data_IF_712657482775
#
_entry.id   IF_712657482775
#
_cell.length_a   1.000
_cell.length_b   1.000
_cell.length_c   1.000
_cell.angle_alpha   90.00
_cell.angle_beta   90.00
_cell.angle_gamma   90.00
#
_symmetry.space_group_name_H-M   'P 1'
#
loop_
_entity.id
_entity.type
_entity.pdbx_description
1 polymer ?
#
# COMPACT_ATOMS: atom_id res chain seq x y z
N UNK A 1 -10.25 -7.59 -18.62
CA UNK A 1 -10.20 -8.22 -17.07
C UNK A 1 -8.93 -9.72 -17.06
N UNK A 2 -8.32 -9.09 -16.12
CA UNK A 2 -7.25 -10.13 -15.60
C UNK A 2 -7.19 -10.89 -14.64
N UNK A 3 -7.25 -12.17 -14.28
CA UNK A 3 -6.70 -12.95 -12.99
C UNK A 3 -5.40 -13.33 -12.95
N UNK A 4 -5.14 -13.68 -12.09
CA UNK A 4 -3.92 -14.65 -11.14
C UNK A 4 -4.05 -15.15 -10.15
N UNK A 5 -4.12 -16.56 -10.04
CA UNK A 5 -4.23 -17.44 -8.68
C UNK A 5 -3.30 -18.10 -8.69
N UNK A 6 -1.99 -18.14 -7.82
CA UNK A 6 -0.88 -19.30 -7.85
C UNK A 6 -0.69 -19.41 -6.36
N UNK A 7 -0.21 -21.00 -5.86
CA UNK A 7 -0.25 -21.06 -4.47
C UNK A 7 0.97 -20.80 -4.17
N UNK A 8 2.16 -20.92 -4.63
CA UNK A 8 3.59 -20.22 -5.30
C UNK A 8 4.33 -19.61 -5.79
N UNK A 9 5.00 -19.13 -5.68
CA UNK A 9 5.40 -18.07 -7.00
C UNK A 9 6.88 -17.64 -6.22
N UNK A 10 7.87 -17.72 -6.78
CA UNK A 10 9.45 -17.36 -6.18
C UNK A 10 9.54 -15.85 -6.53
N UNK A 11 8.88 -15.41 -7.90
CA UNK A 11 8.93 -14.31 -8.14
C UNK A 11 8.45 -13.62 -9.27
N UNK A 12 7.48 -12.41 -9.12
CA UNK A 12 6.71 -12.03 -10.00
C UNK A 12 6.67 -10.72 -10.45
N UNK A 13 6.78 -10.60 -12.09
CA UNK A 13 6.97 -9.41 -12.30
C UNK A 13 5.30 -9.11 -13.10
N UNK A 14 4.58 -8.22 -12.72
CA UNK A 14 3.59 -7.77 -13.54
C UNK A 14 3.91 -6.01 -13.34
N UNK A 15 3.57 -6.12 -15.34
CA UNK A 15 3.30 -4.66 -16.48
C UNK A 15 2.39 -4.35 -17.04
N UNK A 16 1.62 -3.86 -16.89
CA UNK A 16 0.32 -3.77 -17.43
C UNK A 16 0.03 -2.33 -17.54
N UNK A 17 -0.31 -1.64 -18.84
CA UNK A 17 -0.87 -1.01 -19.54
C UNK A 17 -2.50 -0.74 -19.92
N UNK A 18 -3.19 0.52 -19.60
CA UNK A 18 -4.53 0.51 -20.61
C UNK A 18 -5.68 -0.33 -20.22
N UNK A 19 -5.45 -0.96 -18.79
CA UNK A 19 -6.61 -2.03 -18.49
C UNK A 19 -7.77 -1.68 -17.76
N UNK A 20 -9.09 -2.15 -17.70
CA UNK A 20 -10.37 -1.45 -17.20
C UNK A 20 -9.98 -2.16 -15.75
N UNK A 21 -9.40 -3.36 -15.45
CA UNK A 21 -10.01 -3.87 -14.32
C UNK A 21 -8.50 -5.37 -14.03
N UNK A 22 -7.88 -5.18 -12.88
CA UNK A 22 -6.85 -6.04 -12.64
C UNK A 22 -7.23 -6.76 -11.15
N UNK A 23 -7.67 -7.97 -10.90
CA UNK A 23 -7.62 -9.03 -9.76
C UNK A 23 -6.53 -10.01 -9.19
N UNK A 24 -6.05 -9.80 -8.35
CA UNK A 24 -4.77 -10.94 -8.13
C UNK A 24 -5.34 -11.60 -6.89
N UNK A 25 -4.97 -13.01 -6.70
CA UNK A 25 -5.35 -13.86 -5.39
C UNK A 25 -4.13 -14.65 -5.35
N UNK A 26 -3.33 -14.55 -4.09
CA UNK A 26 -2.02 -15.13 -4.09
C UNK A 26 -2.19 -16.10 -2.64
N UNK A 27 -1.72 -16.54 -2.34
CA UNK A 27 -1.46 -17.48 -0.95
C UNK A 27 -0.22 -17.06 -0.37
N UNK A 28 1.25 -17.74 -1.14
CA UNK A 28 2.93 -16.99 -0.42
C UNK A 28 3.05 -16.61 -2.18
N UNK A 29 3.92 -14.96 -1.53
CA UNK A 29 5.12 -14.70 -2.82
C UNK A 29 6.35 -14.37 -2.38
N UNK A 30 7.17 -14.16 -2.98
CA UNK A 30 8.33 -13.85 -2.17
C UNK A 30 9.31 -12.73 -2.72
N UNK A 31 8.71 -12.61 -4.19
CA UNK A 31 9.21 -11.27 -4.89
C UNK A 31 8.57 -10.14 -5.84
N UNK A 32 7.59 -9.63 -5.45
CA UNK A 32 7.03 -8.74 -6.50
C UNK A 32 7.14 -7.21 -7.03
N UNK A 33 7.21 -7.50 -8.44
CA UNK A 33 7.53 -6.03 -8.83
C UNK A 33 5.98 -6.18 -9.81
N UNK A 34 5.50 -4.74 -9.22
CA UNK A 34 4.22 -4.26 -9.92
C UNK A 34 3.93 -2.97 -10.53
N UNK A 35 4.26 -2.99 -11.89
CA UNK A 35 3.97 -1.33 -12.58
C UNK A 35 2.66 -1.44 -13.49
N UNK A 36 1.76 -0.80 -13.09
CA UNK A 36 0.79 -0.13 -13.37
C UNK A 36 0.62 1.17 -14.21
N UNK A 37 0.01 1.59 -15.89
CA UNK A 37 -0.14 2.62 -16.12
C UNK A 37 -1.47 2.62 -16.39
N UNK A 38 -2.20 3.52 -16.09
CA UNK A 38 -3.80 3.69 -16.49
C UNK A 38 -4.28 2.46 -16.93
N UNK A 39 -5.00 2.60 -15.45
CA UNK A 39 -6.07 1.26 -14.82
C UNK A 39 -7.30 1.97 -14.29
N UNK A 40 -7.63 1.88 -14.56
CA UNK A 40 -9.35 2.07 -13.83
C UNK A 40 -9.44 1.91 -12.07
N UNK A 41 -9.32 0.17 -12.08
CA UNK A 41 -9.31 -0.52 -10.85
C UNK A 41 -8.45 -1.66 -10.71
N UNK A 42 -8.01 -1.62 -9.83
CA UNK A 42 -6.82 -2.72 -9.34
C UNK A 42 -7.26 -3.22 -8.02
N UNK A 43 -7.28 -4.66 -7.43
CA UNK A 43 -7.52 -5.53 -6.72
C UNK A 43 -6.46 -6.28 -6.34
N UNK A 44 -6.29 -6.52 -5.25
CA UNK A 44 -5.33 -7.62 -4.40
C UNK A 44 -5.51 -8.31 -3.13
N UNK A 45 -5.36 -9.82 -3.18
CA UNK A 45 -5.58 -10.26 -2.14
C UNK A 45 -4.57 -11.32 -1.40
N UNK A 46 -3.75 -10.99 -0.67
CA UNK A 46 -2.91 -12.08 -0.21
C UNK A 46 -2.52 -12.20 0.78
N UNK A 47 -2.33 -13.73 1.27
CA UNK A 47 -2.01 -14.50 2.16
C UNK A 47 -0.35 -13.51 2.85
N UNK A 48 0.83 -14.36 2.11
CA UNK A 48 1.88 -13.31 2.39
C UNK A 48 2.79 -13.22 1.50
N UNK A 49 3.13 -11.70 1.97
CA UNK A 49 4.43 -10.89 0.59
C UNK A 49 5.63 -10.49 1.32
N UNK A 50 6.73 -10.90 0.87
CA UNK A 50 7.90 -10.96 1.19
C UNK A 50 8.29 -9.55 0.87
N UNK A 51 8.99 -9.41 -0.15
CA UNK A 51 9.16 -8.41 -1.05
C UNK A 51 8.66 -7.68 -2.09
N UNK A 52 8.34 -6.20 -1.54
CA UNK A 52 6.91 -5.37 -2.89
C UNK A 52 7.56 -4.35 -3.21
N UNK A 53 7.20 -4.47 -4.68
CA UNK A 53 7.85 -2.92 -5.44
C UNK A 53 6.49 -2.62 -5.91
N UNK A 54 5.90 -1.66 -5.80
CA UNK A 54 4.66 -1.33 -6.55
C UNK A 54 4.97 0.02 -7.30
N UNK A 55 4.89 0.50 -8.33
CA UNK A 55 4.72 1.37 -9.47
C UNK A 55 3.72 1.64 -9.55
N UNK A 56 2.52 2.88 -9.57
CA UNK A 56 1.28 2.91 -10.29
C UNK A 56 1.19 4.49 -11.28
N UNK A 57 0.71 4.28 -11.83
CA UNK A 57 0.53 5.74 -12.27
C UNK A 57 -0.73 6.08 -13.24
N UNK A 58 -1.65 7.08 -12.98
CA UNK A 58 -2.75 7.30 -13.35
C UNK A 58 -4.05 6.41 -13.22
N UNK A 59 -3.65 6.13 -12.10
CA UNK A 59 -5.25 5.28 -11.85
C UNK A 59 -6.14 5.64 -10.55
N UNK A 60 -7.55 5.14 -10.93
CA UNK A 60 -8.68 5.75 -9.98
C UNK A 60 -9.00 5.06 -8.71
N UNK A 61 -8.67 4.04 -8.50
CA UNK A 61 -8.64 3.03 -7.17
C UNK A 61 -7.97 2.09 -7.26
N UNK A 62 -7.23 1.81 -6.17
CA UNK A 62 -6.43 0.81 -5.86
C UNK A 62 -7.37 0.39 -4.44
N UNK A 63 -7.71 -0.76 -4.37
CA UNK A 63 -7.03 -1.65 -3.02
C UNK A 63 -6.58 -2.82 -2.75
N UNK A 64 -5.93 -3.00 -1.66
CA UNK A 64 -5.07 -3.82 -1.44
C UNK A 64 -5.75 -4.44 -0.14
N UNK A 65 -5.79 -6.06 0.42
CA UNK A 65 -6.19 -6.78 1.50
C UNK A 65 -4.81 -7.80 1.79
N UNK A 66 -4.17 -7.76 2.91
CA UNK A 66 -2.80 -8.81 3.15
C UNK A 66 -2.66 -8.96 4.35
N UNK A 67 -2.68 -10.40 4.79
CA UNK A 67 -2.44 -10.74 6.20
C UNK A 67 -0.94 -10.64 6.57
N UNK A 68 -0.01 -10.82 5.92
CA UNK A 68 1.67 -10.41 6.07
C UNK A 68 2.10 -9.88 5.06
N UNK A 69 3.06 -8.81 5.51
CA UNK A 69 3.75 -7.65 4.42
C UNK A 69 5.01 -7.21 5.04
N UNK A 70 6.08 -8.04 4.32
CA UNK A 70 7.44 -7.48 4.99
C UNK A 70 8.32 -6.28 5.03
N UNK A 71 8.20 -6.56 3.26
CA UNK A 71 9.79 -5.60 3.09
C UNK A 71 8.34 -4.72 2.09
N UNK A 72 7.76 -3.34 1.76
CA UNK A 72 6.81 -2.55 0.46
C UNK A 72 7.56 -1.11 0.41
N UNK A 73 7.90 -0.99 -0.89
CA UNK A 73 8.33 0.01 -1.55
C UNK A 73 7.33 0.57 -2.20
N UNK A 74 6.04 1.63 -1.94
CA UNK A 74 5.06 1.88 -2.55
C UNK A 74 5.54 3.45 -3.18
N UNK A 75 4.88 3.56 -4.81
CA UNK A 75 4.91 4.77 -5.68
C UNK A 75 4.06 4.78 -6.25
N UNK A 76 2.71 6.06 -5.70
CA UNK A 76 2.15 6.36 -6.23
C UNK A 76 2.24 7.85 -6.88
N UNK A 77 1.51 8.35 -8.57
CA UNK A 77 1.22 9.27 -9.22
C UNK A 77 0.34 9.48 -9.81
N UNK A 78 -0.76 10.14 -9.44
CA UNK A 78 -2.46 11.04 -9.82
C UNK A 78 -3.16 9.24 -9.68
N UNK A 79 -3.15 9.13 -8.26
CA UNK A 79 -4.52 8.20 -7.65
C UNK A 79 -5.55 8.81 -7.41
N UNK A 80 -6.67 8.45 -7.21
CA UNK A 80 -8.26 9.31 -6.92
C UNK A 80 -7.96 8.24 -5.06
N UNK A 81 -8.23 7.50 -5.18
CA UNK A 81 -8.56 6.67 -4.12
C UNK A 81 -7.74 4.99 -3.94
N UNK A 82 -6.79 5.57 -2.71
CA UNK A 82 -6.13 4.13 -2.23
C UNK A 82 -6.72 3.69 -0.70
N UNK A 83 -7.28 2.40 -0.85
CA UNK A 83 -7.30 1.49 0.17
C UNK A 83 -6.57 0.50 0.83
N UNK A 84 -6.00 0.27 1.83
CA UNK A 84 -5.54 -0.87 2.50
C UNK A 84 -5.57 -1.00 3.82
N UNK A 85 -6.06 -2.79 3.49
CA UNK A 85 -6.20 -3.20 5.15
C UNK A 85 -5.07 -4.40 5.46
N UNK A 86 -4.55 -4.44 6.43
CA UNK A 86 -3.04 -4.99 6.93
C UNK A 86 -3.34 -5.86 8.12
N UNK A 87 -2.45 -6.57 8.31
CA UNK A 87 -2.75 -7.85 9.61
C UNK A 87 -1.24 -7.15 10.14
N UNK A 88 -0.22 -7.29 9.59
CA UNK A 88 1.00 -7.11 9.77
C UNK A 88 2.06 -6.56 8.88
N UNK A 89 2.68 -5.27 9.09
CA UNK A 89 3.33 -5.05 8.01
C UNK A 89 4.65 -3.85 8.47
N UNK A 90 5.90 -5.30 8.93
CA UNK A 90 7.14 -4.78 9.12
C UNK A 90 7.18 -3.46 8.30
N UNK A 91 8.38 -3.45 6.98
CA UNK A 91 9.15 -2.54 6.87
C UNK A 91 8.51 -1.52 5.85
N UNK A 92 7.98 -0.08 5.30
CA UNK A 92 7.06 0.46 4.89
C UNK A 92 8.01 1.58 4.01
N UNK A 93 8.00 1.93 3.30
CA UNK A 93 8.64 3.16 2.05
C UNK A 93 7.24 3.98 1.30
N UNK A 94 6.65 4.78 1.48
CA UNK A 94 5.97 5.04 0.29
C UNK A 94 5.50 6.15 0.14
N UNK A 95 5.89 6.76 -1.07
CA UNK A 95 5.64 7.77 -1.77
C UNK A 95 4.39 8.37 -2.67
N UNK A 96 3.82 9.44 -2.03
CA UNK A 96 2.30 9.31 -2.89
C UNK A 96 2.49 10.93 -3.25
N UNK A 97 1.87 10.94 -4.64
CA UNK A 97 2.11 12.28 -5.13
C UNK A 97 0.64 12.44 -5.85
N UNK A 98 0.11 13.92 -6.02
CA UNK A 98 -1.26 14.18 -6.19
C UNK A 98 -2.29 12.43 -6.34
N UNK A 99 -2.77 12.43 -4.60
CA UNK A 99 -4.02 11.60 -4.04
C UNK A 99 -5.25 12.69 -3.75
N UNK A 100 -6.44 12.08 -4.40
CA UNK A 100 -7.58 12.80 -3.22
C UNK A 100 -7.27 12.34 -1.38
N UNK A 101 -7.92 11.08 -2.01
CA UNK A 101 -7.89 9.72 -0.66
C UNK A 101 -7.25 9.35 -0.49
N UNK A 102 -5.95 8.92 1.04
CA UNK A 102 -5.60 8.03 1.30
C UNK A 102 -6.61 7.04 2.50
N UNK A 103 -6.64 6.20 2.71
CA UNK A 103 -7.11 5.31 4.11
C UNK A 103 -6.42 3.77 3.83
N UNK A 104 -5.87 3.91 5.44
CA UNK A 104 -4.86 2.73 5.76
C UNK A 104 -6.05 2.07 7.25
N UNK A 105 -5.50 0.69 7.17
CA UNK A 105 -6.14 0.60 8.62
C UNK A 105 -4.97 -0.88 8.64
N UNK A 106 -4.12 -0.91 9.35
CA UNK A 106 -2.98 -1.82 9.82
C UNK A 106 -3.73 -2.22 11.48
N UNK A 107 -3.09 -3.05 11.91
CA UNK A 107 -3.31 -4.30 12.96
C UNK A 107 -2.22 -3.80 13.42
N UNK A 108 -0.70 -4.47 13.28
CA UNK A 108 0.41 -3.77 13.86
C UNK A 108 1.67 -3.53 12.78
N UNK A 109 2.46 -2.33 12.82
CA UNK A 109 3.35 -1.53 11.94
C UNK A 109 4.82 -1.07 12.74
N UNK A 110 5.67 -1.92 12.27
CA UNK A 110 6.85 -2.20 12.93
C UNK A 110 7.53 -0.28 12.52
N UNK A 111 8.00 -0.18 10.97
CA UNK A 111 9.10 0.28 10.71
C UNK A 111 8.53 1.27 9.02
N UNK A 112 8.24 2.39 9.30
CA UNK A 112 7.24 3.49 8.34
C UNK A 112 8.01 4.72 8.08
N UNK A 113 8.13 4.81 7.07
CA UNK A 113 8.82 5.96 5.70
C UNK A 113 7.20 6.60 4.63
N UNK A 114 6.51 8.09 5.07
CA UNK A 114 6.05 7.97 4.48
C UNK A 114 6.20 9.33 3.88
N UNK A 115 6.18 9.70 2.67
CA UNK A 115 6.38 11.07 1.95
C UNK A 115 5.00 11.60 1.34
N UNK A 116 4.10 12.26 1.42
CA UNK A 116 3.35 12.84 1.00
C UNK A 116 3.13 14.37 0.11
N UNK A 117 2.56 14.28 -0.69
CA UNK A 117 2.82 15.85 -1.65
C UNK A 117 1.47 15.85 -2.51
N UNK A 118 1.09 17.20 -2.31
CA UNK A 118 -0.47 17.12 -2.94
C UNK A 118 -2.31 16.24 -2.63
N UNK A 119 -1.91 15.99 -1.46
CA UNK A 119 -3.48 14.99 -0.68
C UNK A 119 -4.63 16.08 -0.22
N UNK A 120 -5.77 15.70 -0.56
CA UNK A 120 -6.45 16.32 0.04
C UNK A 120 -6.87 15.59 1.61
N UNK A 121 -6.94 14.01 1.32
CA UNK A 121 -7.47 13.38 2.54
C UNK A 121 -6.60 12.66 2.92
N UNK A 122 -5.98 12.45 4.40
CA UNK A 122 -5.02 10.90 4.85
C UNK A 122 -5.71 10.33 6.18
N UNK A 123 -6.03 9.26 6.12
CA UNK A 123 -7.01 8.45 6.87
C UNK A 123 -5.90 7.34 7.72
N UNK A 124 -5.36 7.18 8.28
CA UNK A 124 -4.34 6.18 8.86
C UNK A 124 -5.33 5.66 10.40
N UNK A 125 -5.54 4.64 10.47
CA UNK A 125 -5.87 3.99 11.75
C UNK A 125 -4.83 2.38 12.27
N UNK A 126 -4.62 2.32 13.25
CA UNK A 126 -3.14 1.86 13.76
C UNK A 126 -3.73 0.91 15.00
N UNK A 127 -3.68 -0.22 15.17
CA UNK A 127 -3.76 -0.44 16.77
C UNK A 127 -2.33 -0.61 17.44
N UNK A 128 -1.42 -1.35 16.83
CA UNK A 128 0.01 -1.12 17.11
C UNK A 128 1.12 -0.63 16.66
N UNK A 129 1.66 0.07 16.68
CA UNK A 129 2.41 1.24 16.04
C UNK A 129 4.44 1.43 16.74
N UNK A 130 5.33 0.78 16.00
CA UNK A 130 6.46 1.23 16.78
C UNK A 130 7.43 2.74 15.90
N UNK A 131 7.53 2.60 14.70
CA UNK A 131 8.88 3.51 14.80
C UNK A 131 8.62 4.43 13.13
N UNK A 132 7.90 5.10 13.20
CA UNK A 132 6.86 6.04 12.21
C UNK A 132 7.87 7.89 11.86
N UNK A 133 7.77 7.86 10.74
CA UNK A 133 8.08 9.10 9.90
C UNK A 133 7.44 9.36 8.61
N UNK A 134 7.36 10.62 9.19
CA UNK A 134 6.04 11.54 8.22
C UNK A 134 6.48 12.92 7.66
N UNK A 135 6.70 12.99 6.62
CA UNK A 135 6.76 14.38 5.97
C UNK A 135 5.48 14.80 4.60
N UNK A 136 4.92 15.70 5.09
CA UNK A 136 3.69 16.37 4.30
C UNK A 136 3.40 17.52 3.87
N UNK A 137 3.60 17.29 2.73
CA UNK A 137 3.32 18.90 2.21
C UNK A 137 1.69 18.75 1.28
N UNK A 138 1.15 20.29 1.12
CA UNK A 138 0.09 20.69 0.75
C UNK A 138 -1.11 19.28 1.02
N UNK A 139 -1.08 19.39 2.24
CA UNK A 139 -2.26 18.09 2.80
C UNK A 139 -3.65 19.31 3.68
N UNK A 140 -4.56 18.92 3.18
CA UNK A 140 -6.23 19.33 3.87
C UNK A 140 -6.48 18.75 4.58
N UNK A 141 -6.38 17.93 5.14
CA UNK A 141 -7.06 16.89 6.44
C UNK A 141 -6.06 15.50 6.69
N UNK A 142 -5.97 15.51 7.97
CA UNK A 142 -4.88 14.58 8.25
C UNK A 142 -5.79 13.96 9.37
N UNK A 143 -6.11 12.63 9.36
CA UNK A 143 -6.47 12.16 10.54
C UNK A 143 -5.72 10.51 10.74
N UNK A 144 -4.84 10.24 12.34
CA UNK A 144 -4.37 9.32 12.72
C UNK A 144 -5.16 8.72 13.85
N UNK A 145 -5.64 7.55 14.12
CA UNK A 145 -5.67 7.13 15.52
C UNK A 145 -4.56 5.99 15.63
N UNK A 146 -4.14 5.60 16.95
CA UNK A 146 -3.35 4.95 16.89
C UNK A 146 -3.82 4.27 18.59
N UNK A 147 -4.02 3.63 18.51
CA UNK A 147 -4.80 2.85 20.28
C UNK A 147 -3.58 2.61 20.92
N UNK A 148 -2.42 1.74 20.76
CA UNK A 148 -1.16 1.49 21.18
C UNK A 148 0.29 1.88 20.67
N UNK A 149 0.68 2.81 21.15
CA UNK A 149 2.31 3.12 20.65
C UNK A 149 3.28 2.74 21.76
N UNK A 150 4.04 1.84 21.01
CA UNK A 150 4.97 1.58 21.74
C UNK A 150 6.12 2.14 21.87
N UNK A 151 6.22 3.09 22.75
CA UNK A 151 7.67 4.47 22.97
C UNK A 151 8.71 3.64 23.83
N UNK A 152 9.15 3.10 22.59
CA UNK A 152 11.05 3.01 22.44
C UNK A 152 11.19 3.72 23.87
N UNK A 153 11.23 4.01 25.03
CA UNK A 153 12.27 4.93 25.97
C UNK A 153 13.90 4.42 25.49
N UNK A 154 14.45 5.44 24.62
CA UNK A 154 16.10 5.52 24.99
C UNK A 154 16.03 6.30 26.13
#
# INVERSE_FOLDING_TARGET
MCQLNSTLVSQVFVRLRNLKLFTKLIYEENQVFVRLRNLKLFTKLIYEENQVFVRLRNLKLFTKLIYEENQVFVRLRNLKLFTKLIYEENQVFVRLRNLKLFTKLIYEENQVFVRLRNLKLFTKLIYEENQVFVRLRNLKLFTKLIYEEKFLLD
#
